data_IF_687387095351
#
_entry.id   IF_687387095351
#
_cell.length_a   1.000
_cell.length_b   1.000
_cell.length_c   1.000
_cell.angle_alpha   90.00
_cell.angle_beta   90.00
_cell.angle_gamma   90.00
#
_symmetry.space_group_name_H-M   'P 1'
#
loop_
_entity.id
_entity.type
_entity.pdbx_description
1 polymer ?
#
# COMPACT_ATOMS: atom_id res chain seq x y z
N UNK A 1 16.22 -27.74 -11.11
CA UNK A 1 15.68 -28.36 -9.87
C UNK A 1 14.43 -26.61 -9.97
N UNK A 2 13.35 -26.91 -9.96
CA UNK A 2 12.39 -26.07 -9.38
C UNK A 2 12.48 -25.67 -8.34
N UNK A 3 13.03 -24.77 -7.13
CA UNK A 3 12.63 -24.40 -5.97
C UNK A 3 11.11 -24.51 -5.68
N UNK A 4 10.96 -24.86 -4.05
CA UNK A 4 9.59 -25.54 -3.99
C UNK A 4 8.69 -24.03 -3.79
N UNK A 5 7.90 -23.97 -3.90
CA UNK A 5 6.58 -22.82 -3.69
C UNK A 5 6.73 -22.20 -2.30
N UNK A 6 7.27 -22.86 -1.45
CA UNK A 6 7.20 -22.21 -0.23
C UNK A 6 8.59 -21.52 -0.21
N UNK A 7 9.67 -22.36 -0.62
CA UNK A 7 10.72 -21.16 -0.60
C UNK A 7 10.48 -19.73 -1.36
N UNK A 8 9.65 -20.05 -2.42
CA UNK A 8 9.44 -18.53 -2.84
C UNK A 8 8.77 -17.47 -2.24
N UNK A 9 7.88 -18.03 -1.73
CA UNK A 9 7.51 -17.48 -0.29
C UNK A 9 7.88 -16.71 0.71
N UNK A 10 8.63 -17.20 1.33
CA UNK A 10 9.96 -17.02 2.28
C UNK A 10 11.21 -16.04 1.47
N UNK A 11 11.37 -16.10 0.15
CA UNK A 11 11.81 -15.21 -0.21
C UNK A 11 11.27 -13.49 -0.36
N UNK A 12 10.17 -13.90 -0.92
CA UNK A 12 9.38 -12.94 -0.88
C UNK A 12 9.15 -12.63 -0.10
N UNK A 13 8.57 -12.53 1.63
CA UNK A 13 8.91 -12.19 2.48
C UNK A 13 9.70 -12.08 3.02
N UNK A 14 10.89 -12.35 3.34
CA UNK A 14 12.44 -11.32 3.37
C UNK A 14 12.29 -10.33 2.66
N UNK A 15 11.99 -9.82 1.11
CA UNK A 15 12.13 -9.33 0.57
C UNK A 15 11.17 -8.08 1.26
N UNK A 16 10.15 -8.09 0.65
CA UNK A 16 9.37 -6.97 1.71
C UNK A 16 9.52 -6.74 3.53
N UNK A 17 10.43 -7.41 3.84
CA UNK A 17 11.18 -6.70 5.36
C UNK A 17 11.82 -6.32 5.08
N UNK A 18 12.37 -6.83 4.49
CA UNK A 18 14.15 -6.08 4.24
C UNK A 18 13.73 -4.07 3.30
N UNK A 19 12.40 -4.30 2.46
CA UNK A 19 12.27 -2.95 2.29
C UNK A 19 11.77 -2.21 2.97
N UNK A 20 10.96 -2.67 4.01
CA UNK A 20 10.47 -2.20 5.58
C UNK A 20 11.24 -1.58 5.97
N UNK A 21 12.71 -2.19 6.32
CA UNK A 21 13.97 -1.83 6.96
C UNK A 21 14.11 -0.99 6.52
N UNK A 22 14.43 -0.58 4.97
CA UNK A 22 15.14 0.11 4.08
C UNK A 22 14.24 1.49 4.26
N UNK A 23 12.35 1.34 4.61
CA UNK A 23 12.10 2.85 4.60
C UNK A 23 11.83 3.60 5.65
N UNK A 24 12.49 2.51 7.17
CA UNK A 24 12.20 3.00 7.74
C UNK A 24 14.00 4.19 8.70
N UNK A 25 15.03 3.83 7.90
CA UNK A 25 16.43 3.96 7.60
C UNK A 25 16.41 4.86 7.04
N UNK A 26 15.64 5.03 5.61
CA UNK A 26 15.66 6.16 4.50
C UNK A 26 14.39 6.84 4.45
N UNK A 27 13.49 7.41 5.11
CA UNK A 27 12.53 7.52 4.98
C UNK A 27 11.94 8.95 3.65
N UNK A 28 13.57 9.68 3.15
CA UNK A 28 13.46 10.55 2.48
C UNK A 28 13.39 10.12 0.94
N UNK A 29 13.90 8.35 0.97
CA UNK A 29 14.16 8.11 0.01
C UNK A 29 13.01 7.02 -0.65
N UNK A 30 12.64 6.01 0.65
CA UNK A 30 12.13 4.61 1.03
C UNK A 30 10.33 4.92 1.46
N UNK A 31 9.64 5.54 0.67
CA UNK A 31 8.39 6.01 1.71
C UNK A 31 7.32 4.88 1.25
N UNK A 32 6.46 4.29 2.38
CA UNK A 32 5.66 3.36 2.01
C UNK A 32 3.98 4.27 2.20
N UNK A 33 4.03 5.62 1.85
CA UNK A 33 3.16 6.13 1.89
C UNK A 33 3.10 6.23 0.13
N UNK A 34 2.07 6.54 -0.24
CA UNK A 34 1.67 5.84 -1.72
C UNK A 34 2.11 7.46 -2.87
N UNK A 35 1.29 8.75 -1.51
CA UNK A 35 1.34 10.20 -2.09
C UNK A 35 2.57 10.76 -2.02
N UNK A 36 3.81 10.40 -0.79
CA UNK A 36 5.32 10.64 -0.91
C UNK A 36 5.97 10.10 -1.24
N UNK A 37 5.60 8.30 -2.40
CA UNK A 37 7.05 8.67 -3.37
C UNK A 37 7.33 8.96 -3.77
N UNK A 38 8.69 9.17 -4.77
CA UNK A 38 9.34 10.30 -5.41
C UNK A 38 10.22 9.05 -5.76
N UNK A 39 10.64 9.06 -7.55
CA UNK A 39 11.63 8.28 -8.41
C UNK A 39 12.86 8.24 -7.60
N UNK A 40 13.63 7.12 -7.93
CA UNK A 40 14.98 6.62 -7.45
C UNK A 40 15.40 7.50 -8.75
N UNK A 41 16.80 7.77 -7.82
CA UNK A 41 17.94 8.05 -8.70
C UNK A 41 18.37 6.93 -9.39
N UNK A 42 19.38 6.77 -10.56
CA UNK A 42 20.03 6.69 -11.83
C UNK A 42 21.14 5.23 -10.52
N UNK A 43 21.16 4.08 -10.61
CA UNK A 43 22.47 3.77 -9.82
C UNK A 43 22.08 3.62 -8.44
N UNK A 44 20.85 3.86 -8.28
CA UNK A 44 20.77 3.85 -6.09
C UNK A 44 21.12 2.67 -5.84
N UNK A 45 20.98 1.47 -6.69
CA UNK A 45 21.15 0.49 -5.83
C UNK A 45 23.22 -0.18 -5.84
N UNK A 46 23.93 1.06 -6.70
CA UNK A 46 25.36 0.54 -6.15
C UNK A 46 25.37 1.43 -5.15
N UNK A 47 25.09 2.32 -4.78
CA UNK A 47 25.00 3.40 -3.82
C UNK A 47 24.40 2.31 -2.81
N UNK A 48 23.41 2.17 -2.70
CA UNK A 48 22.96 0.81 -1.01
C UNK A 48 23.70 -0.06 -0.82
N UNK A 49 24.30 -0.55 -1.70
CA UNK A 49 25.59 -1.59 -1.59
C UNK A 49 26.80 -1.06 -0.88
N UNK A 50 27.23 0.03 -1.15
CA UNK A 50 28.32 1.03 -0.45
C UNK A 50 27.71 1.07 0.74
N UNK A 51 27.08 1.77 0.92
CA UNK A 51 26.43 2.11 2.08
C UNK A 51 25.98 1.09 3.67
N UNK A 52 25.15 -0.50 2.56
CA UNK A 52 25.01 -1.55 3.64
C UNK A 52 26.30 -2.32 3.68
N UNK A 53 27.41 -2.53 2.99
CA UNK A 53 28.67 -2.59 2.94
C UNK A 53 29.28 -2.04 4.19
N UNK A 54 29.17 -0.99 4.62
CA UNK A 54 29.81 -0.17 5.33
C UNK A 54 29.03 -0.53 6.87
N UNK A 55 27.68 -0.89 6.73
CA UNK A 55 27.18 -1.81 8.12
C UNK A 55 27.43 -3.39 8.43
N UNK A 56 28.32 -3.38 9.73
CA UNK A 56 28.22 -4.64 10.26
C UNK A 56 26.72 -5.68 9.94
N UNK A 57 25.96 -5.18 10.77
CA UNK A 57 24.64 -5.87 10.09
C UNK A 57 24.31 -6.06 9.43
N UNK A 58 24.81 -5.04 7.93
CA UNK A 58 23.87 -5.73 6.70
C UNK A 58 25.02 -5.98 5.90
N UNK A 59 26.33 -6.33 6.19
CA UNK A 59 27.07 -6.80 4.98
C UNK A 59 26.95 -8.21 4.43
N UNK A 60 26.05 -8.77 5.58
CA UNK A 60 25.79 -10.32 4.78
C UNK A 60 24.32 -10.02 3.81
N UNK A 61 23.97 -8.37 3.49
CA UNK A 61 22.69 -8.36 3.00
C UNK A 61 22.81 -8.83 1.39
N UNK A 62 22.30 -10.30 0.72
CA UNK A 62 22.81 -10.87 -0.77
C UNK A 62 22.14 -10.29 -2.21
N UNK A 63 23.25 -9.86 -2.81
CA UNK A 63 22.68 -8.97 -4.22
C UNK A 63 21.39 -8.92 -4.38
N UNK A 64 20.77 -10.31 -4.49
CA UNK A 64 19.24 -10.72 -5.35
C UNK A 64 18.28 -10.08 -4.64
N UNK A 65 18.59 -9.90 -2.91
CA UNK A 65 17.51 -9.40 -2.23
C UNK A 65 17.17 -7.40 -2.22
N UNK A 66 18.37 -7.30 -2.86
CA UNK A 66 18.34 -5.39 -2.95
C UNK A 66 17.62 -5.41 -4.36
N UNK A 67 18.23 -6.03 -5.30
CA UNK A 67 17.32 -6.19 -6.64
C UNK A 67 16.14 -6.28 -6.61
N UNK A 68 15.58 -7.53 -5.47
CA UNK A 68 14.08 -7.62 -5.77
C UNK A 68 13.42 -6.93 -4.95
N UNK A 69 14.14 -5.85 -3.73
CA UNK A 69 13.27 -4.92 -3.18
C UNK A 69 12.92 -3.66 -4.25
N UNK A 70 13.63 -3.70 -4.48
CA UNK A 70 13.90 -2.10 -5.81
C UNK A 70 12.82 -2.96 -6.71
N UNK A 71 13.34 -3.89 -7.21
CA UNK A 71 12.21 -4.29 -8.41
C UNK A 71 10.61 -4.59 -7.79
N UNK A 72 10.29 -4.76 -6.65
CA UNK A 72 8.79 -4.61 -6.15
C UNK A 72 8.56 -2.81 -5.99
N UNK A 73 9.39 -1.87 -5.42
CA UNK A 73 9.29 -0.88 -5.14
C UNK A 73 9.10 -0.23 -6.44
N UNK A 74 9.66 -0.75 -7.67
CA UNK A 74 9.69 0.33 -8.77
C UNK A 74 8.49 -0.38 -9.52
N UNK A 75 7.67 -1.39 -9.18
CA UNK A 75 6.84 -2.18 -10.31
C UNK A 75 5.38 -1.51 -9.53
N UNK A 76 5.63 -0.74 -8.37
CA UNK A 76 4.47 -0.47 -7.74
C UNK A 76 3.31 0.71 -8.53
N UNK A 77 2.47 0.55 -8.61
CA UNK A 77 1.47 1.77 -9.04
C UNK A 77 1.61 3.06 -8.68
N UNK A 78 1.74 3.14 -7.37
CA UNK A 78 2.71 4.95 -6.78
C UNK A 78 3.82 5.39 -7.37
N UNK A 79 4.60 4.34 -7.15
CA UNK A 79 6.17 4.35 -8.37
C UNK A 79 5.49 4.92 -9.65
N UNK A 80 4.73 3.89 -10.39
CA UNK A 80 4.73 4.67 -11.65
C UNK A 80 4.08 5.96 -12.03
N UNK A 81 3.08 6.42 -10.72
CA UNK A 81 2.44 7.32 -11.26
C UNK A 81 3.23 8.56 -10.51
N UNK A 82 4.31 8.40 -9.29
CA UNK A 82 5.40 9.32 -9.42
C UNK A 82 6.43 9.90 -10.61
N UNK A 83 6.59 8.98 -11.38
CA UNK A 83 6.84 8.84 -12.68
C UNK A 83 6.45 9.75 -13.61
N UNK A 84 5.18 9.53 -13.82
CA UNK A 84 4.45 10.31 -14.45
C UNK A 84 3.90 12.02 -14.38
N UNK A 85 4.33 12.14 -13.18
CA UNK A 85 3.90 13.62 -12.21
C UNK A 85 5.72 14.17 -12.57
N UNK A 86 6.47 13.37 -13.10
CA UNK A 86 7.67 13.68 -13.43
C UNK A 86 8.46 14.64 -12.44
N UNK A 87 8.21 13.97 -11.05
CA UNK A 87 9.05 14.17 -9.91
C UNK A 87 10.18 14.56 -9.80
N UNK A 88 11.00 15.07 -8.84
CA UNK A 88 12.32 15.29 -8.84
C UNK A 88 12.83 14.14 -8.10
N UNK A 89 14.11 13.04 -9.09
CA UNK A 89 14.38 12.11 -8.63
C UNK A 89 15.34 11.85 -7.58
N UNK A 90 15.65 11.41 -6.19
CA UNK A 90 16.23 11.40 -4.96
C UNK A 90 17.09 10.58 -4.80
N UNK A 91 17.93 10.67 -4.16
CA UNK A 91 19.11 9.87 -4.18
C UNK A 91 19.08 9.47 -2.78
N UNK A 92 20.08 8.53 -1.85
CA UNK A 92 19.79 7.77 -0.54
C UNK A 92 20.08 9.43 0.51
N UNK A 93 20.93 10.22 0.30
CA UNK A 93 21.15 11.51 1.04
C UNK A 93 19.88 12.40 0.79
N UNK A 94 18.69 12.18 0.33
CA UNK A 94 17.77 13.33 -0.05
C UNK A 94 17.90 14.25 -0.78
N UNK A 95 19.14 14.50 -1.01
CA UNK A 95 19.53 15.08 -2.87
C UNK A 95 18.62 15.01 -4.08
N UNK A 96 18.38 15.93 -4.77
CA UNK A 96 18.24 15.78 -5.90
C UNK A 96 19.28 15.57 -7.32
N UNK A 97 18.23 14.08 -7.90
CA UNK A 97 19.54 13.45 -8.78
C UNK A 97 18.95 13.79 -10.08
N UNK A 98 18.39 14.70 -10.55
CA UNK A 98 18.12 15.54 -11.63
C UNK A 98 16.32 14.77 -11.81
N UNK A 99 16.02 15.75 -12.92
CA UNK A 99 14.60 15.36 -13.27
C UNK A 99 14.10 14.51 -13.99
N UNK A 100 12.96 13.68 -14.21
CA UNK A 100 12.54 12.83 -15.21
C UNK A 100 12.17 12.77 -16.50
N UNK A 101 13.00 12.55 -17.38
CA UNK A 101 12.65 12.85 -19.22
C UNK A 101 11.29 12.70 -19.67
N UNK A 102 10.36 13.40 -20.43
CA UNK A 102 9.28 13.07 -21.15
C UNK A 102 9.07 11.69 -21.62
N UNK A 103 10.27 11.69 -22.00
CA UNK A 103 10.49 9.66 -22.47
C UNK A 103 10.07 8.47 -21.29
N UNK A 104 10.48 9.08 -20.56
CA UNK A 104 10.25 8.29 -19.39
C UNK A 104 9.10 8.29 -18.72
N UNK A 105 8.55 9.61 -19.01
CA UNK A 105 6.86 9.60 -18.32
C UNK A 105 6.00 9.35 -19.23
N UNK A 106 5.99 9.28 -21.36
CA UNK A 106 5.48 8.31 -21.25
C UNK A 106 5.81 6.87 -21.20
N UNK A 107 6.52 5.89 -20.98
CA UNK A 107 6.93 4.83 -20.81
C UNK A 107 6.18 4.18 -19.01
N UNK A 108 6.34 5.61 -18.45
CA UNK A 108 5.63 5.14 -17.13
C UNK A 108 3.96 5.22 -17.59
N UNK A 109 3.33 5.95 -18.36
CA UNK A 109 2.22 5.82 -18.67
C UNK A 109 1.83 4.54 -18.68
N UNK A 110 2.29 3.66 -19.94
CA UNK A 110 1.99 3.19 -20.52
C UNK A 110 2.08 1.47 -19.70
N UNK A 111 3.63 1.64 -18.63
CA UNK A 111 3.10 0.93 -17.65
C UNK A 111 2.49 0.90 -16.21
N UNK A 112 2.21 2.01 -16.55
CA UNK A 112 0.52 2.06 -15.17
C UNK A 112 -0.48 1.48 -15.96
N UNK A 113 -1.19 2.09 -17.42
CA UNK A 113 -2.01 1.10 -17.92
C UNK A 113 -1.90 -0.41 -17.80
N UNK A 114 -0.78 -1.33 -18.57
CA UNK A 114 -0.66 -2.56 -18.30
C UNK A 114 -0.66 -3.17 -16.79
N UNK A 115 -0.09 -2.46 -15.78
CA UNK A 115 0.06 -2.29 -13.97
C UNK A 115 -1.66 -2.81 -13.85
N UNK A 116 -2.96 -1.75 -14.17
CA UNK A 116 -3.76 -1.35 -13.60
C UNK A 116 -4.99 -2.52 -14.78
N UNK A 117 -4.22 -2.70 -15.79
CA UNK A 117 -5.11 -4.07 -17.20
C UNK A 117 -4.69 -5.32 -15.86
N UNK A 118 -3.59 -5.88 -15.41
CA UNK A 118 -2.88 -6.93 -15.30
C UNK A 118 -3.37 -6.91 -13.56
N UNK A 119 -3.54 -5.83 -12.93
CA UNK A 119 -4.60 -5.82 -11.54
C UNK A 119 -5.76 -6.35 -11.55
N UNK A 120 -7.16 -5.31 -12.87
CA UNK A 120 -8.13 -5.46 -13.21
C UNK A 120 -8.84 -7.17 -13.48
N UNK A 121 -7.80 -7.83 -14.49
CA UNK A 121 -7.81 -9.76 -14.96
C UNK A 121 -7.76 -10.23 -13.88
N UNK A 122 -6.80 -10.06 -12.49
CA UNK A 122 -6.87 -10.86 -11.41
C UNK A 122 -7.96 -10.40 -10.90
N UNK A 123 -8.04 -9.64 -10.64
CA UNK A 123 -9.40 -9.17 -9.87
C UNK A 123 -10.68 -9.96 -10.21
N UNK A 124 -10.80 -9.71 -11.32
CA UNK A 124 -12.10 -10.36 -12.41
C UNK A 124 -12.11 -11.91 -12.09
N UNK A 125 -10.90 -12.57 -12.11
CA UNK A 125 -10.69 -14.18 -11.95
C UNK A 125 -10.45 -14.48 -10.25
N UNK A 126 -10.21 -13.82 -9.33
CA UNK A 126 -10.05 -13.84 -7.66
C UNK A 126 -11.74 -13.48 -7.49
N UNK A 127 -12.65 -12.62 -7.82
CA UNK A 127 -13.95 -12.63 -7.36
C UNK A 127 -14.66 -14.16 -8.30
N UNK A 128 -14.47 -14.16 -10.03
CA UNK A 128 -15.40 -15.59 -10.09
C UNK A 128 -15.14 -16.79 -9.31
N UNK A 129 -13.52 -17.35 -8.41
CA UNK A 129 -13.22 -18.25 -7.59
C UNK A 129 -13.86 -18.13 -6.79
N UNK A 130 -13.81 -16.91 -5.87
CA UNK A 130 -15.02 -16.76 -4.88
C UNK A 130 -16.41 -17.15 -4.44
N UNK A 131 -16.61 -15.92 -6.20
CA UNK A 131 -18.44 -16.56 -6.33
C UNK A 131 -18.56 -17.62 -6.01
N UNK A 132 -17.58 -18.62 -6.72
CA UNK A 132 -17.69 -20.57 -6.97
C UNK A 132 -16.98 -20.87 -5.53
N UNK A 133 -16.49 -20.21 -4.91
CA UNK A 133 -16.33 -21.25 -3.48
C UNK A 133 -17.56 -20.67 -2.73
N UNK A 134 -17.92 -19.73 -2.48
CA UNK A 134 -19.43 -19.45 -1.88
C UNK A 134 -20.49 -20.25 -2.38
N UNK A 135 -20.63 -20.45 -3.08
CA UNK A 135 -21.83 -21.22 -3.79
C UNK A 135 -21.56 -22.75 -3.81
N UNK A 136 -20.87 -23.63 -3.65
CA UNK A 136 -19.94 -24.30 -2.87
C UNK A 136 -20.28 -24.51 -1.38
N UNK A 137 -20.45 -24.30 -0.38
CA UNK A 137 -20.37 -23.93 1.09
C UNK A 137 -21.72 -24.52 0.87
N UNK A 138 -22.15 -26.08 1.34
CA UNK A 138 -23.63 -26.30 2.14
C UNK A 138 -24.02 -25.70 2.70
N UNK A 139 -25.19 -24.46 2.52
CA UNK A 139 -25.81 -24.42 3.25
C UNK A 139 -26.43 -24.93 4.31
N UNK A 140 -25.38 -25.12 5.62
CA UNK A 140 -25.67 -25.96 6.68
C UNK A 140 -27.00 -25.19 7.43
N UNK A 141 -28.48 -25.95 7.67
CA UNK A 141 -29.56 -25.60 8.00
C UNK A 141 -29.42 -24.70 9.20
N UNK A 142 -29.87 -23.60 9.45
CA UNK A 142 -30.05 -22.92 11.12
C UNK A 142 -30.14 -24.21 11.82
N UNK A 143 -29.63 -24.36 13.00
CA UNK A 143 -30.27 -25.14 13.28
C UNK A 143 -31.29 -25.20 14.50
N UNK A 144 -32.45 -25.72 14.28
CA UNK A 144 -33.86 -25.24 15.15
C UNK A 144 -34.00 -25.88 16.39
N UNK A 145 -33.60 -25.18 17.13
CA UNK A 145 -33.02 -25.00 18.49
C UNK A 145 -32.56 -23.78 19.18
N UNK A 146 -32.87 -22.59 18.64
CA UNK A 146 -32.20 -21.61 19.25
C UNK A 146 -33.86 -20.96 19.65
N UNK A 147 -34.36 -21.08 21.07
CA UNK A 147 -35.70 -20.72 21.89
C UNK A 147 -35.40 -19.22 22.16
N UNK A 148 -35.74 -18.20 21.68
CA UNK A 148 -35.48 -17.02 22.17
C UNK A 148 -35.98 -17.12 23.61
N UNK A 149 -34.95 -16.55 24.60
CA UNK A 149 -36.26 -16.34 25.97
C UNK A 149 -36.65 -15.64 26.11
N UNK A 150 -37.86 -15.37 26.53
CA UNK A 150 -38.94 -14.49 26.87
C UNK A 150 -37.84 -13.01 27.75
N UNK A 151 -37.94 -11.92 27.25
CA UNK A 151 -37.36 -11.27 27.71
C UNK A 151 -38.25 -10.28 28.72
N UNK A 152 -38.31 -10.72 30.02
CA UNK A 152 -38.60 -10.23 31.61
C UNK A 152 -38.88 -8.82 31.62
N UNK A 153 -39.83 -8.40 30.54
CA UNK A 153 -40.57 -7.00 31.04
C UNK A 153 -40.98 -6.65 32.30
N UNK A 154 -39.94 -6.46 32.87
CA UNK A 154 -40.06 -5.64 33.95
C UNK A 154 -39.82 -4.23 33.87
N UNK A 155 -41.13 -3.36 34.08
CA UNK A 155 -41.18 -1.85 33.74
C UNK A 155 -40.54 -1.48 34.78
N UNK A 156 -39.77 -0.29 34.59
CA UNK A 156 -39.31 0.83 34.83
C UNK A 156 -39.38 2.20 34.43
N UNK A 157 -40.87 3.29 35.28
CA UNK A 157 -41.27 4.39 34.97
C UNK A 157 -40.99 5.29 34.60
N UNK A 158 -41.10 6.02 33.40
CA UNK A 158 -40.66 7.88 33.75
C UNK A 158 -39.56 7.94 32.83
N UNK A 159 -39.32 9.77 32.60
CA UNK A 159 -40.28 9.87 31.61
C UNK A 159 -39.13 10.93 31.11
N UNK A 160 -39.57 11.84 29.48
CA UNK A 160 -39.13 12.89 29.17
C UNK A 160 -37.91 13.77 28.96
N UNK A 161 -37.32 13.92 27.69
CA UNK A 161 -36.54 14.86 27.75
C UNK A 161 -35.46 15.14 26.24
N UNK A 162 -35.76 15.71 25.56
CA UNK A 162 -35.35 16.48 24.56
C UNK A 162 -34.26 16.55 23.86
N UNK A 163 -34.68 16.17 22.55
CA UNK A 163 -32.97 16.87 21.35
C UNK A 163 -33.29 18.39 21.53
N UNK A 164 -31.78 18.83 21.21
CA UNK A 164 -31.71 20.35 21.00
C UNK A 164 -30.94 19.67 19.51
N UNK A 165 -32.19 20.44 18.37
CA UNK A 165 -31.20 21.12 17.61
C UNK A 165 -30.53 22.43 18.44
N UNK A 166 -29.64 22.55 17.50
CA UNK A 166 -28.95 23.78 17.65
C UNK A 166 -28.78 24.30 15.68
N UNK A 167 -29.08 25.20 15.96
CA UNK A 167 -29.07 26.00 14.19
C UNK A 167 -28.37 27.23 14.88
N UNK A 168 -27.62 28.15 14.07
CA UNK A 168 -27.08 29.17 14.01
C UNK A 168 -25.44 29.91 14.80
N UNK A 169 -25.12 30.70 13.89
CA UNK A 169 -23.50 31.46 13.74
C UNK A 169 -22.55 31.62 12.88
N UNK A 170 -22.94 32.42 11.74
CA UNK A 170 -22.36 33.07 11.11
C UNK A 170 -22.15 34.15 11.61
N UNK A 171 -20.21 34.72 11.43
CA UNK A 171 -20.67 36.01 11.32
C UNK A 171 -19.91 36.22 9.92
N UNK A 172 -20.43 37.27 9.49
CA UNK A 172 -20.23 38.05 7.99
C UNK A 172 -19.08 39.15 8.83
N UNK A 173 -18.08 39.25 8.33
CA UNK A 173 -16.56 40.13 8.30
C UNK A 173 -17.21 41.17 7.34
N UNK A 174 -17.17 42.58 7.24
CA UNK A 174 -17.34 43.47 6.84
C UNK A 174 -15.55 43.98 6.23
N UNK A 175 -15.86 44.41 4.81
CA UNK A 175 -14.64 44.95 4.22
C UNK A 175 -14.52 46.47 4.31
N UNK A 176 -13.66 46.80 5.23
CA UNK A 176 -13.09 48.18 5.00
C UNK A 176 -12.87 48.81 3.81
N UNK A 177 -13.00 50.32 4.10
CA UNK A 177 -12.38 51.26 2.87
C UNK A 177 -10.84 51.17 2.80
#
# INVERSE_FOLDING_TARGET
>A
MSKSENEKLKRAQRTREFLAQLAERYPQCFTRDPAKIRPLAIGIQHKLREELNADDEWKETPNWLIRQALALYTRSGAYLNAIVEARPRINLDGSEAGTVTEQEQAHGKERLEAWKKRRAERQKTKNRVSRASLRSVPRSKPSANWKPSPRNSRKINSPAGCRPSRADGAPKQAPCA
#
